data_IF_447076588968
#
_entry.id   IF_447076588968
#
_cell.length_a   1.000
_cell.length_b   1.000
_cell.length_c   1.000
_cell.angle_alpha   90.00
_cell.angle_beta   90.00
_cell.angle_gamma   90.00
#
_symmetry.space_group_name_H-M   'P 1'
#
loop_
_entity.id
_entity.type
_entity.pdbx_description
1 polymer ?
#
# COMPACT_ATOMS: atom_id res chain seq x y z
N UNK A 1 -18.58 10.30 17.26
CA UNK A 1 -18.08 9.10 16.92
C UNK A 1 -16.76 9.08 17.09
N UNK A 2 -15.62 7.90 17.76
CA UNK A 2 -14.27 8.02 17.77
C UNK A 2 -14.21 7.39 16.38
N UNK A 3 -12.98 7.56 15.43
CA UNK A 3 -12.66 7.25 14.13
C UNK A 3 -12.13 5.61 14.63
N UNK A 4 -12.64 4.86 13.45
CA UNK A 4 -12.04 3.55 13.70
C UNK A 4 -10.55 2.98 13.84
N UNK A 5 -10.00 4.14 13.52
CA UNK A 5 -8.41 4.05 13.64
C UNK A 5 -7.52 5.29 14.58
N UNK A 6 -8.36 5.65 16.03
CA UNK A 6 -8.22 6.14 16.74
C UNK A 6 -7.34 5.46 17.49
N UNK A 7 -6.66 4.64 17.28
CA UNK A 7 -5.71 2.84 17.68
C UNK A 7 -4.38 3.59 17.23
N UNK A 8 -4.64 3.58 15.94
CA UNK A 8 -3.54 3.82 15.67
C UNK A 8 -2.09 5.22 15.54
N UNK A 9 -1.05 5.54 15.66
CA UNK A 9 -0.18 6.84 15.59
C UNK A 9 -0.62 7.14 14.19
N UNK A 10 -0.46 8.53 14.66
CA UNK A 10 -0.55 9.75 13.11
C UNK A 10 1.06 9.78 12.56
N UNK A 11 1.52 9.06 11.95
CA UNK A 11 2.90 9.17 11.04
C UNK A 11 3.43 10.53 10.19
N UNK A 12 2.50 11.10 8.97
CA UNK A 12 2.56 12.28 9.21
C UNK A 12 0.88 12.80 8.42
N UNK A 13 1.41 14.52 8.29
CA UNK A 13 0.31 15.28 7.94
C UNK A 13 0.34 16.02 6.97
N UNK A 14 -0.39 15.36 5.39
CA UNK A 14 -0.52 16.28 4.20
C UNK A 14 -1.06 18.00 4.21
N UNK A 15 -0.05 18.79 3.29
CA UNK A 15 -1.17 19.76 3.48
C UNK A 15 -2.01 19.92 3.29
N UNK A 16 -2.69 19.43 2.67
CA UNK A 16 -4.53 19.38 2.31
C UNK A 16 -5.12 18.53 4.00
N UNK A 17 -4.24 18.40 4.81
CA UNK A 17 -4.87 17.59 5.91
C UNK A 17 -5.25 16.26 5.76
N UNK A 18 -5.29 15.93 5.30
CA UNK A 18 -5.01 14.25 5.06
C UNK A 18 -4.06 13.50 6.16
N UNK A 19 -4.40 12.72 6.60
CA UNK A 19 -3.48 12.00 7.63
C UNK A 19 -2.56 11.03 7.12
N UNK A 20 -1.72 10.37 7.10
CA UNK A 20 -0.90 9.18 7.30
C UNK A 20 -0.78 8.44 8.78
N UNK A 21 -1.63 7.28 8.86
CA UNK A 21 -1.44 6.59 9.84
C UNK A 21 -1.14 4.98 9.90
N UNK A 22 -0.85 4.12 11.42
CA UNK A 22 -0.55 3.10 10.93
C UNK A 22 0.52 2.88 11.87
N UNK A 23 1.39 1.38 11.03
CA UNK A 23 2.92 1.35 12.12
C UNK A 23 3.76 1.95 10.99
N UNK A 24 4.62 2.22 11.94
CA UNK A 24 6.04 2.54 11.27
C UNK A 24 6.61 1.53 10.97
N UNK A 25 7.25 0.80 9.69
CA UNK A 25 7.32 -0.45 9.29
C UNK A 25 8.94 -0.29 8.70
N UNK A 26 10.01 -1.31 8.74
CA UNK A 26 11.25 -1.15 8.20
C UNK A 26 11.52 -0.38 7.36
N UNK A 27 12.79 -0.15 6.66
CA UNK A 27 13.02 0.67 5.32
C UNK A 27 12.99 0.12 4.21
N UNK A 28 12.35 1.12 3.37
CA UNK A 28 12.20 0.31 1.73
C UNK A 28 13.32 -0.74 1.60
N UNK A 29 14.39 -0.16 1.67
CA UNK A 29 15.73 -1.50 1.80
C UNK A 29 15.39 -2.35 1.87
N UNK A 30 15.08 -2.52 3.23
CA UNK A 30 15.11 -4.09 4.51
C UNK A 30 14.47 -4.55 3.42
N UNK A 31 13.01 -4.51 3.03
CA UNK A 31 12.16 -4.68 2.67
C UNK A 31 12.38 -5.42 1.20
N UNK A 32 12.78 -4.66 0.50
CA UNK A 32 13.59 -5.29 -0.97
C UNK A 32 14.16 -6.06 -0.62
N UNK A 33 15.51 -6.02 0.31
CA UNK A 33 16.68 -6.89 0.48
C UNK A 33 15.83 -8.65 1.02
N UNK A 34 14.93 -8.60 1.81
CA UNK A 34 13.93 -9.32 2.54
C UNK A 34 12.81 -10.44 1.23
N UNK A 35 13.03 -9.39 -0.16
CA UNK A 35 11.68 -10.02 -1.14
C UNK A 35 10.43 -9.18 -0.75
N UNK A 36 10.31 -8.46 0.28
CA UNK A 36 8.83 -8.38 0.50
C UNK A 36 9.02 -6.72 0.48
N UNK A 37 8.59 -6.41 -1.16
CA UNK A 37 8.38 -5.21 -1.83
C UNK A 37 7.50 -3.75 -1.02
N UNK A 38 7.61 -2.88 -0.72
CA UNK A 38 6.91 -1.63 0.11
C UNK A 38 5.68 -1.49 -0.65
N UNK A 39 4.48 -1.02 -0.18
CA UNK A 39 3.61 -0.76 -0.98
C UNK A 39 3.26 1.14 -0.84
N UNK A 40 3.14 1.87 -1.19
CA UNK A 40 3.20 3.45 -0.88
C UNK A 40 2.03 4.43 -1.13
N UNK A 41 0.79 3.57 -1.64
CA UNK A 41 -0.19 3.46 -2.41
C UNK A 41 -0.78 2.89 -3.48
N UNK A 42 -2.29 3.50 -3.92
CA UNK A 42 -2.82 3.01 -5.21
C UNK A 42 -2.57 3.81 -6.14
N UNK A 43 -2.61 3.16 -7.40
CA UNK A 43 -2.72 4.86 -8.38
C UNK A 43 -4.04 5.57 -8.44
N UNK A 44 -4.01 6.64 -8.99
CA UNK A 44 -5.29 8.19 -8.94
C UNK A 44 -6.18 6.98 -9.82
N UNK A 45 -5.54 6.68 -11.06
CA UNK A 45 -6.28 6.64 -11.65
C UNK A 45 -6.31 4.29 -12.49
N UNK A 46 -7.02 4.16 -12.40
CA UNK A 46 -8.67 4.10 -12.06
C UNK A 46 -8.78 4.70 -10.83
N UNK A 47 -9.69 5.20 -10.29
CA UNK A 47 -10.25 5.68 -9.00
C UNK A 47 -10.14 4.69 -8.38
N UNK A 48 -9.81 3.94 -7.36
CA UNK A 48 -10.33 3.02 -6.30
C UNK A 48 -11.32 2.93 -6.05
N UNK A 49 -11.52 1.19 -5.78
CA UNK A 49 -13.20 1.40 -5.15
C UNK A 49 -13.82 1.89 -4.41
N UNK A 50 -14.96 2.36 -4.23
CA UNK A 50 -15.89 3.08 -2.74
C UNK A 50 -15.59 2.41 -1.76
N UNK A 51 -15.83 1.08 -1.60
CA UNK A 51 -15.43 0.26 -0.40
C UNK A 51 -13.77 0.28 -0.14
N UNK A 52 -13.38 1.28 -0.65
CA UNK A 52 -11.50 1.03 -0.03
C UNK A 52 -12.18 2.01 1.42
N UNK A 53 -12.75 2.03 1.60
CA UNK A 53 -13.42 2.61 2.94
C UNK A 53 -13.50 1.88 3.95
N UNK A 54 -13.16 0.52 3.70
CA UNK A 54 -13.60 -0.51 4.84
C UNK A 54 -12.33 -0.94 5.37
N UNK A 55 -11.45 -0.87 4.06
CA UNK A 55 -9.52 -1.70 4.03
C UNK A 55 -9.56 -0.81 5.99
N UNK A 56 -8.63 -1.98 6.41
CA UNK A 56 -8.11 -1.91 8.01
C UNK A 56 -7.15 -1.92 8.06
N UNK A 57 -6.01 -1.67 8.89
CA UNK A 57 -4.65 -1.63 9.01
C UNK A 57 -4.54 -3.41 10.05
N UNK A 58 -3.40 -4.12 9.43
CA UNK A 58 -3.57 -5.38 9.38
C UNK A 58 -4.54 -6.45 8.08
N UNK A 59 -4.91 -5.81 7.44
CA UNK A 59 -5.89 -6.45 6.60
C UNK A 59 -4.93 -7.16 5.57
N UNK A 60 -5.49 -8.66 5.03
CA UNK A 60 -4.48 -9.09 4.27
C UNK A 60 -5.20 -9.40 2.22
N UNK A 61 -4.48 -8.52 1.72
CA UNK A 61 -5.12 -7.92 0.49
C UNK A 61 -4.48 -8.96 -0.62
N UNK A 62 -5.24 -9.38 -1.72
CA UNK A 62 -4.42 -10.69 -2.62
C UNK A 62 -4.46 -9.33 -3.82
N UNK A 63 -2.87 -9.57 -4.00
CA UNK A 63 -2.63 -8.88 -5.52
C UNK A 63 -2.24 -10.02 -6.31
N UNK A 64 -2.50 -9.17 -8.01
CA UNK A 64 -1.99 -9.56 -8.98
C UNK A 64 -1.52 -9.36 -10.37
N UNK A 65 -0.80 -9.47 -10.86
CA UNK A 65 -0.78 -8.57 -11.33
C UNK A 65 -0.93 -9.07 -12.75
N UNK A 66 -1.80 -8.25 -13.98
CA UNK A 66 -2.69 -8.71 -14.88
C UNK A 66 -2.47 -7.17 -15.43
N UNK A 67 -2.50 -7.27 -17.14
CA UNK A 67 -2.08 -6.12 -17.94
C UNK A 67 -1.26 -5.46 -17.88
N UNK A 68 -0.11 -5.81 -17.34
CA UNK A 68 1.12 -4.40 -17.41
C UNK A 68 0.81 -3.86 -15.68
N UNK A 69 -0.16 -4.07 -14.61
CA UNK A 69 -0.86 -3.48 -13.67
C UNK A 69 -0.63 -4.22 -12.27
N UNK A 70 -0.36 -4.34 -11.67
CA UNK A 70 -0.82 -4.65 -10.00
C UNK A 70 -1.98 -4.29 -9.92
N UNK A 71 -2.55 -5.44 -9.54
CA UNK A 71 -4.03 -5.14 -9.12
C UNK A 71 -4.66 -5.91 -7.77
N UNK A 72 -4.83 -5.06 -7.08
CA UNK A 72 -5.21 -5.11 -5.54
C UNK A 72 -7.20 -5.87 -5.62
N UNK A 73 -6.81 -6.69 -4.38
CA UNK A 73 -8.36 -7.67 -4.69
C UNK A 73 -8.43 -7.83 -3.05
N UNK A 74 -9.65 -7.08 -2.54
CA UNK A 74 -10.38 -7.89 -1.53
C UNK A 74 -11.58 -8.55 -1.52
N UNK A 75 -12.50 -9.22 -0.30
CA UNK A 75 -13.54 -9.63 -0.04
C UNK A 75 -14.29 -9.39 -1.19
N UNK A 76 -14.81 -7.97 -1.32
CA UNK A 76 -15.67 -7.46 -2.51
C UNK A 76 -15.47 -7.11 -3.87
N UNK A 77 -14.09 -7.61 -4.27
CA UNK A 77 -13.19 -7.96 -5.74
C UNK A 77 -12.18 -6.40 -5.41
N UNK A 78 -12.21 -6.33 -7.17
CA UNK A 78 -10.90 -5.36 -7.51
C UNK A 78 -10.78 -3.83 -6.24
N UNK A 79 -10.26 -4.07 -5.75
CA UNK A 79 -9.71 -2.94 -5.01
C UNK A 79 -9.43 -0.95 -5.90
N UNK A 80 -7.83 -1.57 -6.71
CA UNK A 80 -7.42 -0.18 -7.36
C UNK A 80 -6.37 -1.31 -7.64
N UNK A 81 -5.39 -0.57 -8.09
CA UNK A 81 -3.95 -0.45 -8.71
C UNK A 81 -2.81 -0.26 -7.73
N UNK A 82 -1.92 -0.97 -7.69
CA UNK A 82 -0.63 -0.39 -7.00
C UNK A 82 0.10 0.47 -7.17
N UNK A 83 0.79 1.48 -7.12
CA UNK A 83 1.69 2.82 -7.31
C UNK A 83 3.30 2.48 -7.45
N UNK A 84 2.92 1.15 -8.44
CA UNK A 84 4.25 0.23 -8.76
C UNK A 84 4.58 0.76 -9.80
N UNK A 85 5.79 1.07 -10.53
CA UNK A 85 6.11 1.53 -11.83
C UNK A 85 6.81 0.27 -12.30
N UNK A 86 6.59 -0.56 -13.69
CA UNK A 86 6.80 -1.39 -14.10
C UNK A 86 8.44 -1.29 -14.60
N UNK A 87 8.87 -0.11 -14.70
CA UNK A 87 10.40 0.12 -14.69
C UNK A 87 11.01 0.26 -13.16
N UNK A 88 10.59 -0.17 -12.32
CA UNK A 88 11.04 -0.55 -10.98
C UNK A 88 11.71 -1.45 -10.66
N UNK A 89 10.88 -2.36 -11.32
CA UNK A 89 11.62 -3.92 -11.46
C UNK A 89 12.69 -4.16 -12.32
N UNK A 90 13.86 -5.10 -11.40
CA UNK A 90 15.33 -4.79 -12.21
C UNK A 90 16.48 -3.92 -12.13
N UNK A 91 15.39 -2.57 -11.11
CA UNK A 91 16.90 -1.68 -11.02
C UNK A 91 17.21 -1.86 -9.78
N UNK A 92 18.14 -1.00 -10.01
CA UNK A 92 19.15 -0.80 -8.22
C UNK A 92 18.47 0.10 -7.49
N UNK A 93 17.55 0.10 -6.51
CA UNK A 93 17.50 0.99 -5.50
C UNK A 93 18.61 2.22 -5.18
N UNK A 94 17.96 3.30 -5.32
CA UNK A 94 19.08 4.61 -5.32
C UNK A 94 19.67 4.98 -4.72
N UNK A 95 19.25 4.55 -3.39
CA UNK A 95 20.49 4.80 -2.17
C UNK A 95 21.36 3.56 -1.95
N UNK A 96 20.46 2.11 -1.84
CA UNK A 96 21.11 1.37 -1.35
C UNK A 96 21.94 0.18 -2.37
N UNK A 97 21.40 0.18 -3.48
CA UNK A 97 21.85 -0.60 -4.49
C UNK A 97 21.48 -1.61 -4.61
N UNK A 98 20.13 -2.26 -4.19
CA UNK A 98 19.61 -3.09 -3.50
C UNK A 98 18.42 -3.85 -4.74
N UNK A 99 18.37 -4.64 -5.47
CA UNK A 99 18.01 -5.12 -7.01
C UNK A 99 16.69 -4.86 -6.57
N UNK A 100 15.49 -4.18 -6.76
CA UNK A 100 14.29 -4.24 -6.76
C UNK A 100 13.48 -5.26 -7.44
N UNK A 101 12.80 -5.97 -6.99
CA UNK A 101 11.99 -7.67 -7.42
C UNK A 101 10.53 -7.05 -7.20
N UNK A 102 10.20 -6.79 -7.88
CA UNK A 102 8.32 -7.23 -8.05
C UNK A 102 7.57 -8.13 -8.40
N UNK A 103 6.75 -9.01 -7.91
CA UNK A 103 6.19 -10.07 -7.45
C UNK A 103 4.89 -9.84 -8.69
N UNK A 104 4.67 -11.38 -9.04
CA UNK A 104 3.58 -11.51 -10.34
C UNK A 104 2.18 -11.73 -9.20
N UNK A 105 2.82 -11.95 -8.54
CA UNK A 105 0.86 -12.43 -6.86
C UNK A 105 1.91 -12.41 -5.98
N UNK A 106 0.68 -12.32 -5.09
CA UNK A 106 1.13 -12.37 -3.39
C UNK A 106 0.05 -12.02 -2.66
N UNK A 107 0.10 -10.94 -0.93
CA UNK A 107 -0.40 -10.57 -0.26
C UNK A 107 0.00 -9.37 0.54
N UNK A 108 -0.77 -8.52 0.06
CA UNK A 108 -0.11 -7.33 0.79
C UNK A 108 -0.57 -7.33 2.15
N UNK A 109 -0.15 -6.85 3.08
CA UNK A 109 -0.26 -6.51 3.89
C UNK A 109 -0.69 -5.68 4.43
N UNK A 110 -1.17 -4.82 4.88
CA UNK A 110 -1.95 -3.64 5.40
C UNK A 110 -1.62 -3.14 6.63
N UNK A 111 -0.50 -1.78 6.25
CA UNK A 111 -0.06 -1.47 8.00
C UNK A 111 -0.40 -0.15 8.20
N UNK A 112 -0.68 0.41 7.17
CA UNK A 112 -1.11 2.27 6.97
C UNK A 112 -1.76 2.45 5.57
N UNK A 113 -2.64 3.56 6.36
CA UNK A 113 -3.64 4.13 5.93
C UNK A 113 -3.79 5.57 5.77
N UNK A 114 -3.97 6.08 4.48
CA UNK A 114 -4.45 7.41 4.59
C UNK A 114 -6.06 7.54 4.84
N UNK A 115 -6.00 8.90 5.58
CA UNK A 115 -7.42 8.91 5.42
C UNK A 115 -7.77 10.52 5.82
N UNK A 116 -8.65 11.03 5.68
CA UNK A 116 -9.08 12.18 5.64
C UNK A 116 -9.53 12.94 6.84
N UNK A 117 -9.81 14.24 6.61
CA UNK A 117 -10.40 15.14 7.78
C UNK A 117 -11.40 14.70 8.69
N UNK A 118 -12.42 13.55 7.74
CA UNK A 118 -13.39 12.98 8.32
C UNK A 118 -13.26 11.74 8.97
N UNK A 119 -11.88 11.43 8.92
CA UNK A 119 -11.35 9.62 9.08
C UNK A 119 -11.51 8.60 8.18
N UNK A 120 -12.11 8.82 6.82
CA UNK A 120 -12.58 8.17 5.74
C UNK A 120 -11.46 7.70 5.18
N UNK A 121 -10.95 6.29 4.75
CA UNK A 121 -9.80 6.16 3.78
C UNK A 121 -10.21 6.28 2.55
N UNK A 122 -8.77 6.80 1.91
CA UNK A 122 -8.67 7.04 0.78
C UNK A 122 -7.25 6.17 -0.01
N UNK A 123 -6.31 5.79 0.68
CA UNK A 123 -5.62 5.20 0.00
C UNK A 123 -4.61 4.11 1.27
N UNK A 124 -4.16 3.25 0.97
CA UNK A 124 -3.33 2.17 1.60
C UNK A 124 -2.41 1.60 1.33
N UNK A 125 -0.98 1.59 2.25
CA UNK A 125 0.19 0.97 2.20
C UNK A 125 0.41 0.07 3.28
N UNK A 126 1.77 -1.02 2.95
CA UNK A 126 2.16 -2.07 3.51
C UNK A 126 3.29 -2.63 2.48
N UNK A 127 3.19 -3.95 2.75
CA UNK A 127 4.35 -4.97 1.83
C UNK A 127 3.51 -5.64 1.22
N UNK A 128 3.88 -6.62 0.08
CA UNK A 128 3.70 -7.40 -0.46
C UNK A 128 4.74 -8.99 -0.25
N UNK A 129 3.88 -10.07 0.56
CA UNK A 129 4.61 -10.91 0.37
C UNK A 129 4.26 -11.95 -0.39
N UNK A 130 4.88 -12.35 -1.53
CA UNK A 130 5.44 -12.85 -2.68
C UNK A 130 4.57 -14.52 -2.18
N UNK A 131 4.03 -14.92 -3.58
CA UNK A 131 3.80 -16.30 -3.57
C UNK A 131 5.03 -17.67 -3.49
#
# INVERSE_FOLDING_TARGET
MSSPHAEYPELSRRANGDRLIGVAGPLAEEMYAAGTPPVHGLAAKPTPAAWITDVRIGDRLRIRHVDGRWVVYGDAGELGHLRWHPSDDGRLHATTGSLVTLPRSGVLHVQRLVVDKMGTVKDLGGYVQPD
#
